data_IF_307139536825
#
_entry.id   IF_307139536825
#
_cell.length_a   1.000
_cell.length_b   1.000
_cell.length_c   1.000
_cell.angle_alpha   90.00
_cell.angle_beta   90.00
_cell.angle_gamma   90.00
#
_symmetry.space_group_name_H-M   'P 1'
#
loop_
_entity.id
_entity.type
_entity.pdbx_description
1 polymer ?
#
# COMPACT_ATOMS: atom_id res chain seq x y z
N UNK A 1 -13.69 -33.42 -77.66
CA UNK A 1 -12.54 -33.42 -76.68
C UNK A 1 -11.91 -34.17 -75.96
N UNK A 2 -10.27 -34.13 -76.06
CA UNK A 2 -9.56 -35.74 -75.84
C UNK A 2 -9.80 -36.12 -74.59
N UNK A 3 -10.15 -37.02 -74.28
CA UNK A 3 -10.25 -37.63 -73.60
C UNK A 3 -8.76 -38.27 -72.14
N UNK A 4 -7.69 -37.49 -72.95
CA UNK A 4 -6.06 -37.42 -72.26
C UNK A 4 -6.30 -36.00 -71.75
N UNK A 5 -7.10 -34.66 -72.55
CA UNK A 5 -7.12 -33.42 -72.00
C UNK A 5 -8.21 -33.60 -70.52
N UNK A 6 -9.44 -34.39 -70.09
CA UNK A 6 -10.28 -34.23 -69.23
C UNK A 6 -9.61 -35.34 -68.19
N UNK A 7 -8.72 -36.18 -68.50
CA UNK A 7 -8.19 -36.67 -67.65
C UNK A 7 -7.31 -35.63 -66.96
N UNK A 8 -6.17 -34.72 -67.50
CA UNK A 8 -5.35 -33.77 -66.54
C UNK A 8 -5.88 -33.04 -66.22
N UNK A 9 -7.29 -32.40 -66.56
CA UNK A 9 -8.30 -31.43 -65.88
C UNK A 9 -9.01 -32.24 -64.49
N UNK A 10 -9.26 -33.22 -64.49
CA UNK A 10 -9.94 -34.21 -63.19
C UNK A 10 -8.29 -34.44 -62.16
N UNK A 11 -6.83 -34.79 -62.77
CA UNK A 11 -6.34 -34.78 -61.71
C UNK A 11 -5.48 -33.68 -60.92
N UNK A 12 -5.54 -32.38 -62.01
CA UNK A 12 -5.53 -31.05 -61.60
C UNK A 12 -6.38 -30.38 -60.68
N UNK A 13 -7.51 -30.51 -61.04
CA UNK A 13 -8.94 -30.74 -59.69
C UNK A 13 -8.76 -31.44 -58.66
N UNK A 14 -8.45 -32.59 -58.78
CA UNK A 14 -8.34 -33.19 -57.30
C UNK A 14 -6.92 -32.78 -56.63
N UNK A 15 -5.40 -32.37 -57.38
CA UNK A 15 -4.93 -31.84 -56.51
C UNK A 15 -5.16 -29.98 -55.86
N UNK A 16 -6.48 -29.75 -56.09
CA UNK A 16 -6.29 -28.30 -55.78
C UNK A 16 -7.65 -28.32 -54.87
N UNK A 17 -8.08 -29.90 -54.76
CA UNK A 17 -9.35 -29.97 -53.49
C UNK A 17 -8.26 -30.67 -52.13
N UNK A 18 -7.45 -31.41 -52.57
CA UNK A 18 -6.39 -31.78 -51.28
C UNK A 18 -5.55 -30.63 -51.17
N UNK A 19 -6.36 -29.67 -50.42
CA UNK A 19 -6.03 -28.44 -49.94
C UNK A 19 -4.10 -28.22 -49.60
N UNK A 20 -3.64 -27.14 -49.60
CA UNK A 20 -1.92 -27.11 -49.16
C UNK A 20 -1.67 -27.53 -47.25
N UNK A 21 -3.03 -27.62 -46.93
CA UNK A 21 -2.63 -28.14 -45.15
C UNK A 21 -1.84 -29.40 -45.64
N UNK A 22 -2.12 -30.31 -46.10
CA UNK A 22 -2.03 -31.76 -46.47
C UNK A 22 -0.39 -31.36 -46.73
N UNK A 23 0.05 -30.60 -47.22
CA UNK A 23 1.20 -30.62 -47.76
C UNK A 23 2.24 -30.06 -46.86
N UNK A 24 1.62 -29.09 -45.91
CA UNK A 24 2.35 -28.92 -44.63
C UNK A 24 2.57 -29.92 -43.83
N UNK A 25 1.28 -30.43 -43.42
CA UNK A 25 1.49 -32.07 -42.60
C UNK A 25 2.48 -33.12 -43.47
N UNK A 26 2.56 -32.98 -44.39
CA UNK A 26 3.14 -34.26 -45.24
C UNK A 26 4.97 -33.59 -44.86
N UNK A 27 5.07 -32.16 -44.93
CA UNK A 27 6.58 -31.29 -44.74
C UNK A 27 6.64 -31.14 -43.17
N UNK A 28 5.84 -31.75 -42.14
CA UNK A 28 6.14 -31.29 -40.68
C UNK A 28 6.09 -29.94 -40.09
N UNK A 29 5.17 -29.10 -41.18
CA UNK A 29 4.92 -27.50 -40.65
C UNK A 29 3.61 -27.93 -39.74
N UNK A 30 3.25 -26.59 -39.22
CA UNK A 30 1.91 -26.33 -38.30
C UNK A 30 0.77 -26.10 -39.64
N UNK A 31 -0.35 -26.93 -39.39
CA UNK A 31 -1.42 -26.90 -40.31
C UNK A 31 -1.95 -25.39 -39.83
N UNK A 32 -2.82 -25.21 -40.71
CA UNK A 32 -4.00 -23.38 -40.68
C UNK A 32 -4.48 -23.33 -39.10
N UNK A 33 -5.13 -24.37 -38.48
CA UNK A 33 -5.69 -24.72 -37.29
C UNK A 33 -4.64 -25.00 -36.52
N UNK A 34 -4.12 -25.50 -35.93
CA UNK A 34 -3.00 -25.13 -35.07
C UNK A 34 -2.08 -23.96 -35.11
N UNK A 35 -2.00 -23.26 -35.91
CA UNK A 35 -1.30 -21.84 -35.89
C UNK A 35 -2.87 -20.95 -35.64
N UNK A 36 -3.75 -20.99 -35.07
CA UNK A 36 -5.10 -20.05 -34.84
C UNK A 36 -4.69 -20.63 -33.41
N UNK A 37 -4.74 -21.69 -32.89
CA UNK A 37 -4.98 -22.08 -31.45
C UNK A 37 -3.25 -21.65 -30.98
N UNK A 38 -2.30 -21.73 -31.54
CA UNK A 38 -0.95 -21.20 -31.27
C UNK A 38 -0.87 -19.68 -31.00
N UNK A 39 -1.75 -18.71 -32.16
CA UNK A 39 -1.74 -17.99 -31.17
C UNK A 39 -2.80 -17.06 -30.48
N UNK A 40 -3.65 -18.29 -30.26
CA UNK A 40 -4.74 -17.65 -28.99
C UNK A 40 -3.99 -17.60 -27.64
N UNK A 41 -2.80 -19.20 -27.71
CA UNK A 41 -2.08 -18.81 -26.62
C UNK A 41 -0.92 -18.19 -26.11
N UNK A 42 -0.69 -17.59 -27.28
CA UNK A 42 0.36 -16.35 -27.63
C UNK A 42 -0.50 -14.91 -26.98
N UNK A 43 -1.21 -14.66 -27.35
CA UNK A 43 -2.17 -13.61 -26.95
C UNK A 43 -2.75 -13.68 -25.32
N UNK A 44 -3.03 -14.91 -25.11
CA UNK A 44 -3.13 -14.90 -23.66
C UNK A 44 -1.84 -14.76 -22.88
N UNK A 45 -0.95 -15.27 -23.20
CA UNK A 45 0.44 -15.19 -22.48
C UNK A 45 0.81 -13.93 -22.43
N UNK A 46 0.48 -13.06 -23.14
CA UNK A 46 0.90 -11.33 -23.41
C UNK A 46 -0.29 -10.66 -22.58
N UNK A 47 -1.08 -11.06 -22.87
CA UNK A 47 -2.33 -10.39 -21.83
C UNK A 47 -1.81 -10.57 -20.21
N UNK A 48 -1.48 -12.12 -19.93
CA UNK A 48 -0.88 -12.29 -18.46
C UNK A 48 0.33 -11.47 -18.44
N UNK A 49 1.29 -11.31 -18.70
CA UNK A 49 2.17 -10.44 -18.97
C UNK A 49 2.34 -9.11 -19.02
N UNK A 50 1.39 -8.32 -19.30
CA UNK A 50 0.93 -7.26 -19.25
C UNK A 50 0.43 -7.47 -18.05
N UNK A 51 -0.89 -7.82 -17.81
CA UNK A 51 -1.79 -7.70 -16.37
C UNK A 51 -1.10 -7.67 -15.11
N UNK A 52 0.35 -8.47 -15.11
CA UNK A 52 1.05 -8.56 -14.22
C UNK A 52 1.92 -7.13 -14.14
N UNK A 53 2.15 -6.57 -15.35
CA UNK A 53 3.07 -5.07 -15.44
C UNK A 53 1.97 -4.18 -14.87
N UNK A 54 0.67 -4.25 -15.09
CA UNK A 54 -0.33 -3.24 -14.51
C UNK A 54 -0.33 -3.65 -13.06
N UNK A 55 -0.62 -4.51 -12.90
CA UNK A 55 -0.53 -4.95 -11.18
C UNK A 55 0.93 -4.60 -10.71
N UNK A 56 1.99 -4.49 -11.05
CA UNK A 56 3.26 -3.78 -10.05
C UNK A 56 3.01 -2.50 -10.46
N UNK A 57 2.44 -1.75 -11.14
CA UNK A 57 2.17 0.33 -11.67
C UNK A 57 1.73 0.22 -10.17
N UNK A 58 0.12 -0.06 -10.30
CA UNK A 58 -0.62 -0.39 -8.78
C UNK A 58 -0.33 -0.33 -7.85
N UNK A 59 0.60 -1.51 -7.69
CA UNK A 59 0.90 -1.04 -6.41
C UNK A 59 2.06 -0.23 -5.88
N UNK A 60 2.77 0.52 -6.67
CA UNK A 60 3.87 1.82 -6.40
C UNK A 60 2.77 2.71 -6.48
N UNK A 61 1.81 3.10 -7.55
CA UNK A 61 0.90 4.05 -7.17
C UNK A 61 0.46 4.18 -6.03
N UNK A 62 -0.07 2.97 -5.31
CA UNK A 62 -0.93 2.86 -4.35
C UNK A 62 -0.10 3.39 -3.14
N UNK A 63 1.33 2.84 -3.19
CA UNK A 63 2.08 3.22 -2.24
C UNK A 63 2.28 4.85 -1.81
N UNK A 64 2.70 5.36 -3.08
CA UNK A 64 2.65 6.96 -3.27
C UNK A 64 1.67 7.55 -2.88
N UNK A 65 0.26 7.25 -3.18
CA UNK A 65 -1.11 7.55 -3.21
C UNK A 65 -0.92 7.75 -0.97
N UNK A 66 -0.41 6.58 -1.29
CA UNK A 66 -0.83 6.46 0.32
C UNK A 66 0.18 7.34 1.30
N UNK A 67 1.92 7.50 0.77
CA UNK A 67 2.72 8.43 1.23
C UNK A 67 2.40 9.92 0.93
N UNK A 68 1.62 10.59 0.47
CA UNK A 68 1.08 11.61 -0.44
C UNK A 68 -0.21 12.29 0.75
N UNK A 69 -0.65 11.04 0.75
CA UNK A 69 -1.84 11.36 2.25
C UNK A 69 -1.48 11.61 3.45
N UNK A 70 0.17 10.68 4.07
CA UNK A 70 0.27 10.89 5.17
C UNK A 70 1.23 12.04 5.30
N UNK A 71 1.64 13.04 4.34
CA UNK A 71 2.21 14.48 3.72
C UNK A 71 1.00 15.45 3.99
N UNK A 72 -0.02 15.27 3.36
CA UNK A 72 -1.11 16.15 3.43
C UNK A 72 -1.36 16.33 4.75
N UNK A 73 -1.60 15.08 5.56
CA UNK A 73 -2.33 14.98 7.45
C UNK A 73 -0.90 15.69 7.92
N UNK A 74 0.10 15.33 7.43
CA UNK A 74 1.25 16.21 8.46
C UNK A 74 1.34 17.80 8.33
N UNK A 75 0.90 18.19 6.91
CA UNK A 75 1.01 19.92 6.57
C UNK A 75 -0.72 20.10 7.28
N UNK A 76 -1.93 19.67 7.13
CA UNK A 76 -3.19 20.09 7.63
C UNK A 76 -2.80 20.52 9.41
N UNK A 77 -2.08 19.29 9.62
CA UNK A 77 -1.53 19.44 11.07
C UNK A 77 -0.23 20.29 11.21
N UNK A 78 -0.48 21.35 11.40
CA UNK A 78 0.10 22.54 11.88
C UNK A 78 1.64 22.08 12.92
N UNK A 79 2.42 22.30 11.68
CA UNK A 79 3.73 20.42 12.76
C UNK A 79 4.19 20.79 14.21
N UNK A 80 3.15 20.10 14.90
CA UNK A 80 3.70 19.52 15.82
C UNK A 80 4.55 18.24 16.27
N UNK A 81 5.55 17.78 15.24
CA UNK A 81 6.06 16.33 15.82
C UNK A 81 7.25 16.84 16.17
N UNK A 82 7.26 16.27 17.42
CA UNK A 82 8.18 17.01 18.55
C UNK A 82 8.88 15.96 18.59
N UNK A 83 10.50 16.23 18.88
CA UNK A 83 11.39 15.04 19.59
C UNK A 83 11.62 15.20 20.90
N UNK A 84 11.40 14.53 21.82
CA UNK A 84 12.06 14.24 22.97
C UNK A 84 13.64 15.19 23.03
N UNK A 85 14.35 15.39 22.34
CA UNK A 85 15.64 16.40 22.69
C UNK A 85 15.06 17.73 22.10
N UNK A 86 14.18 18.31 21.64
CA UNK A 86 13.91 19.43 21.54
C UNK A 86 12.84 19.46 22.78
N UNK A 87 12.72 19.10 23.51
CA UNK A 87 11.86 19.04 24.39
C UNK A 87 12.81 18.98 25.74
N UNK A 88 13.99 18.85 25.60
CA UNK A 88 15.22 18.55 26.60
C UNK A 88 15.67 17.50 27.39
N UNK A 89 15.51 16.33 26.69
CA UNK A 89 15.64 14.96 26.66
C UNK A 89 14.59 14.62 27.84
N UNK A 90 14.52 12.99 27.57
CA UNK A 90 13.81 12.36 28.73
C UNK A 90 14.70 11.93 30.43
N UNK A 91 14.19 11.87 30.83
CA UNK A 91 14.40 11.96 32.40
C UNK A 91 14.68 10.78 32.52
N UNK A 92 13.55 9.62 32.69
CA UNK A 92 13.53 8.36 33.27
C UNK A 92 12.66 7.07 32.65
N UNK A 93 11.92 7.71 31.88
CA UNK A 93 11.31 7.00 30.50
C UNK A 93 11.60 7.04 29.76
N UNK A 94 11.78 5.19 29.81
CA UNK A 94 11.93 4.17 28.45
C UNK A 94 11.09 3.79 27.63
N UNK A 95 10.68 4.73 26.46
CA UNK A 95 9.82 4.64 26.01
C UNK A 95 9.75 3.34 24.83
N UNK A 96 8.47 2.72 25.01
CA UNK A 96 9.01 1.26 24.32
C UNK A 96 8.22 1.31 22.77
N UNK A 97 7.43 2.21 22.75
CA UNK A 97 6.99 2.82 21.07
C UNK A 97 7.89 4.03 20.25
N UNK A 98 8.21 3.99 19.02
CA UNK A 98 8.18 5.23 18.36
C UNK A 98 7.65 6.53 18.13
N UNK A 99 6.46 6.17 18.74
CA UNK A 99 5.19 7.31 17.90
C UNK A 99 4.39 7.40 19.23
N UNK A 100 4.08 8.44 20.03
CA UNK A 100 3.02 8.55 20.88
C UNK A 100 2.25 10.01 20.54
N UNK A 101 1.15 9.94 20.92
CA UNK A 101 0.10 10.92 20.98
C UNK A 101 0.28 11.90 22.38
N UNK A 102 0.58 13.17 21.85
CA UNK A 102 0.20 13.85 23.77
C UNK A 102 -0.48 14.61 23.65
N UNK A 103 -1.62 14.17 24.48
CA UNK A 103 -3.33 14.83 24.88
C UNK A 103 -2.54 16.15 25.90
N UNK A 104 -1.47 16.47 26.29
CA UNK A 104 -1.54 17.63 27.50
C UNK A 104 0.18 17.27 27.98
N UNK A 105 0.69 18.51 28.41
CA UNK A 105 1.83 19.05 28.55
C UNK A 105 1.68 19.78 30.04
N UNK A 106 2.53 19.30 31.25
CA UNK A 106 1.87 19.76 32.62
C UNK A 106 3.32 20.18 33.55
N UNK A 107 3.40 21.54 33.68
CA UNK A 107 4.78 21.69 35.27
C UNK A 107 4.90 20.73 36.33
N UNK A 108 3.39 20.79 36.56
CA UNK A 108 3.11 20.23 37.51
C UNK A 108 2.38 18.92 37.66
N UNK A 109 3.06 18.07 38.03
CA UNK A 109 2.82 16.52 38.01
C UNK A 109 1.32 16.15 38.57
N UNK A 110 0.65 16.63 39.45
CA UNK A 110 -0.68 16.71 39.82
C UNK A 110 -1.59 16.73 39.04
N UNK A 111 -1.13 17.68 37.96
CA UNK A 111 -2.48 18.14 36.80
C UNK A 111 -2.03 16.60 35.53
N UNK A 112 -1.30 16.97 35.39
CA UNK A 112 -0.41 15.42 34.40
C UNK A 112 -1.40 14.07 35.29
N UNK A 113 -0.92 14.15 36.12
CA UNK A 113 -1.80 12.40 36.97
C UNK A 113 -3.36 12.80 36.64
N UNK A 114 -4.29 13.82 37.18
CA UNK A 114 -5.36 14.10 36.90
C UNK A 114 -6.12 13.72 35.35
N UNK A 115 -5.00 14.28 34.30
CA UNK A 115 -5.27 14.21 32.86
C UNK A 115 -4.81 12.27 33.10
N UNK A 116 -4.28 12.12 33.55
CA UNK A 116 -4.11 10.56 33.09
C UNK A 116 -4.95 9.23 33.49
N UNK A 117 -5.58 9.82 34.70
CA UNK A 117 -6.88 8.90 35.49
C UNK A 117 -7.98 9.96 34.06
N UNK A 118 -8.25 10.84 33.89
CA UNK A 118 -9.43 11.04 32.83
C UNK A 118 -9.52 10.26 31.85
N UNK A 119 -8.35 10.27 31.31
CA UNK A 119 -7.72 9.33 29.90
C UNK A 119 -7.85 7.88 30.46
N UNK A 120 -7.00 7.13 31.38
CA UNK A 120 -7.62 5.62 31.60
C UNK A 120 -9.00 5.79 31.64
N UNK A 121 -9.60 6.61 32.33
CA UNK A 121 -11.18 6.21 32.30
C UNK A 121 -12.09 6.01 31.29
N UNK A 122 -11.73 6.66 30.33
CA UNK A 122 -12.16 6.61 28.73
C UNK A 122 -11.36 5.75 28.00
N UNK A 123 -10.83 4.85 28.88
CA UNK A 123 -10.72 2.92 28.23
C UNK A 123 -9.72 3.21 27.55
N UNK A 124 -8.06 4.53 27.24
CA UNK A 124 -7.42 4.54 27.13
C UNK A 124 -6.26 4.25 27.80
N UNK A 125 -4.64 3.13 27.57
CA UNK A 125 -3.59 3.09 28.34
C UNK A 125 -2.61 4.45 27.94
N UNK A 126 -3.02 5.52 28.86
CA UNK A 126 -2.02 6.72 28.86
C UNK A 126 -0.68 6.04 30.05
N UNK A 127 0.38 6.86 29.12
CA UNK A 127 2.07 6.87 30.14
C UNK A 127 2.22 8.44 30.07
N UNK A 128 2.72 8.52 31.19
CA UNK A 128 3.28 9.39 31.96
C UNK A 128 5.08 10.11 31.35
N UNK A 129 4.77 10.45 30.44
CA UNK A 129 6.63 10.84 30.06
C UNK A 129 7.10 12.09 31.06
N UNK A 130 8.10 12.16 30.90
CA UNK A 130 9.13 12.92 32.30
C UNK A 130 9.84 13.27 31.21
N UNK A 131 10.49 15.22 31.02
CA UNK A 131 11.52 15.40 30.51
C UNK A 131 12.03 15.89 31.27
N UNK A 132 13.47 16.10 31.02
CA UNK A 132 14.30 16.82 31.35
C UNK A 132 13.57 18.52 32.31
N UNK A 133 13.45 19.57 31.23
CA UNK A 133 13.31 20.23 31.45
C UNK A 133 12.05 20.85 32.47
N UNK A 134 11.76 19.50 33.39
CA UNK A 134 10.44 19.68 34.98
C UNK A 134 8.74 19.34 33.97
N UNK A 135 8.98 19.05 32.51
CA UNK A 135 7.49 19.18 32.44
C UNK A 135 7.22 17.55 32.35
N UNK A 136 5.90 17.15 32.58
CA UNK A 136 5.05 16.04 32.42
C UNK A 136 3.94 15.83 31.56
N UNK A 137 4.27 15.15 30.32
CA UNK A 137 3.32 15.16 29.41
C UNK A 137 2.51 13.53 29.50
N UNK A 138 1.24 13.70 29.49
CA UNK A 138 0.48 12.30 29.35
C UNK A 138 0.62 12.16 27.77
N UNK A 139 1.25 10.89 26.90
CA UNK A 139 0.73 10.11 25.81
C UNK A 139 0.30 9.05 25.71
N UNK A 140 -0.46 9.10 24.93
CA UNK A 140 -1.59 7.76 24.59
C UNK A 140 -1.34 7.50 23.00
N UNK A 141 -2.05 5.97 22.86
CA UNK A 141 -1.64 5.38 21.46
C UNK A 141 -0.02 4.75 21.04
N UNK A 142 0.44 4.30 22.16
CA UNK A 142 2.02 3.92 21.79
C UNK A 142 1.87 3.46 19.84
N UNK A 143 2.71 3.18 18.81
CA UNK A 143 2.77 2.57 17.82
C UNK A 143 4.38 3.28 17.32
N UNK A 144 4.42 1.92 16.70
CA UNK A 144 6.09 1.84 15.71
C UNK A 144 5.47 2.24 14.60
N UNK A 145 4.54 2.82 13.75
CA UNK A 145 3.96 3.22 12.91
C UNK A 145 3.92 4.60 12.38
N UNK A 146 4.11 5.69 11.91
CA UNK A 146 3.68 7.03 11.10
C UNK A 146 1.63 7.07 11.09
N UNK A 147 1.79 5.89 10.47
CA UNK A 147 0.30 5.87 9.52
C UNK A 147 -0.82 5.36 10.66
N UNK A 148 -0.22 4.86 11.47
CA UNK A 148 -1.17 3.79 12.73
C UNK A 148 -1.55 4.99 13.73
N UNK A 149 -0.36 5.72 13.87
CA UNK A 149 -0.77 6.86 14.98
C UNK A 149 -1.73 8.22 14.45
N UNK A 150 -1.28 8.46 13.49
CA UNK A 150 -2.28 9.36 12.41
C UNK A 150 -3.87 9.27 12.56
N UNK A 151 -3.99 8.00 12.27
CA UNK A 151 -5.46 6.66 12.06
C UNK A 151 -5.67 7.23 13.47
N UNK A 152 -5.05 6.80 14.47
CA UNK A 152 -5.52 6.71 16.12
C UNK A 152 -5.89 8.45 16.40
N UNK A 153 -4.64 9.30 15.69
CA UNK A 153 -5.12 10.77 16.56
C UNK A 153 -6.02 11.43 15.85
N UNK A 154 -6.57 10.92 14.99
CA UNK A 154 -7.88 11.49 14.68
C UNK A 154 -9.36 11.43 15.47
N UNK A 155 -9.28 9.26 16.25
CA UNK A 155 -10.19 9.10 17.16
C UNK A 155 -9.95 9.68 18.47
N UNK A 156 -8.64 9.92 19.09
CA UNK A 156 -7.97 10.90 19.83
C UNK A 156 -8.33 12.11 20.06
N UNK A 157 -8.52 13.20 18.95
CA UNK A 157 -9.01 14.23 18.69
C UNK A 157 -10.93 14.61 19.05
N UNK A 158 -11.63 13.56 18.30
CA UNK A 158 -12.98 13.52 19.01
C UNK A 158 -13.25 12.87 20.25
N UNK A 159 -12.23 12.57 21.17
CA UNK A 159 -12.70 12.33 22.48
C UNK A 159 -12.87 13.97 23.11
N UNK A 160 -13.75 13.96 24.33
CA UNK A 160 -13.66 14.75 25.18
C UNK A 160 -12.81 15.97 26.05
N UNK A 161 -11.66 14.30 26.59
CA UNK A 161 -10.66 15.07 26.89
C UNK A 161 -9.37 15.50 26.36
N UNK A 162 -9.59 15.66 25.08
CA UNK A 162 -8.37 15.89 24.21
C UNK A 162 -8.21 17.48 23.60
N UNK A 163 -7.50 18.15 24.35
CA UNK A 163 -7.26 19.48 23.80
C UNK A 163 -6.99 19.87 22.30
N UNK A 164 -7.10 21.34 22.19
CA UNK A 164 -6.96 21.51 20.27
C UNK A 164 -6.02 21.43 19.85
N UNK A 165 -4.43 21.56 21.03
CA UNK A 165 -2.95 21.70 21.03
C UNK A 165 -2.49 20.29 20.84
N UNK A 166 -2.77 18.98 20.41
CA UNK A 166 -2.81 17.89 20.80
C UNK A 166 -1.12 17.76 19.61
N UNK A 167 -0.03 16.66 19.67
CA UNK A 167 1.21 17.16 19.00
C UNK A 167 1.49 15.10 19.16
N UNK A 168 2.32 15.21 18.23
CA UNK A 168 3.11 13.70 18.53
C UNK A 168 4.43 13.69 18.93
N UNK A 169 5.17 13.08 19.89
CA UNK A 169 6.29 12.62 20.16
C UNK A 169 6.83 11.61 19.68
N UNK A 170 7.96 11.96 18.79
CA UNK A 170 8.80 10.90 17.90
C UNK A 170 10.26 10.57 18.88
N UNK A 171 9.80 9.17 19.81
CA UNK A 171 10.99 8.92 19.93
C UNK A 171 12.06 7.91 19.10
N UNK A 172 13.38 8.70 18.66
CA UNK A 172 14.32 8.11 18.10
C UNK A 172 15.33 7.85 18.93
#
# INVERSE_FOLDING_TARGET
MNKKAILLLLLLGTLCFCGCDMFRRLAGRPTAEELAVMRIEMLAEKEAAQQARIDSLRRVEKALADSLAILDSLQQMHGTILNPSEMGGLFTTRLEARYYIVVGSFMHRGNAESLLCRVSDAGYSPVLINFRNGFNAVGVEPSGSLRQVMASLRKVKAEPFCPPDVWILVND
#
